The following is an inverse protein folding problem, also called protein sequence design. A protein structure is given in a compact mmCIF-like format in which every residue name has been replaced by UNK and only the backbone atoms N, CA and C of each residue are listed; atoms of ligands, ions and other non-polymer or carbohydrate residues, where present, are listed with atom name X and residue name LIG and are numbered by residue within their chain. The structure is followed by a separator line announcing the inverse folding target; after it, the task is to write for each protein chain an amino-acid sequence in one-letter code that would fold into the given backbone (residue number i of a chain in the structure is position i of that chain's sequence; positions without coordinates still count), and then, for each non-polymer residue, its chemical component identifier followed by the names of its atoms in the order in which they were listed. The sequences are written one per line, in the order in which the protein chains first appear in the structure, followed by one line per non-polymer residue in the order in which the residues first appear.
data_IF_362913051403
#
_entry.id   IF_362913051403
#
_cell.length_a   1.000
_cell.length_b   1.000
_cell.length_c   1.000
_cell.angle_alpha   90.00
_cell.angle_beta   90.00
_cell.angle_gamma   90.00
#
_symmetry.space_group_name_H-M   'P 1'
#
loop_
_entity.id
_entity.type
_entity.pdbx_description
1 polymer ?
#
# COMPACT_ATOMS: atom_id res chain seq x y z
N UNK A 1 -7.85 23.06 18.49
CA UNK A 1 -6.73 22.81 17.72
C UNK A 1 -6.26 21.81 17.36
N UNK A 2 -6.79 21.93 15.83
CA UNK A 2 -6.49 20.55 14.92
C UNK A 2 -4.84 19.76 14.55
N UNK A 3 -3.82 20.14 15.57
CA UNK A 3 -2.97 19.80 15.00
C UNK A 3 -3.11 18.21 14.52
N UNK A 4 -1.87 18.65 13.24
CA UNK A 4 -1.68 17.43 12.47
C UNK A 4 -0.66 16.30 12.84
N UNK A 5 -1.07 15.07 11.96
CA UNK A 5 0.20 13.68 12.42
C UNK A 5 1.04 14.06 11.45
N UNK A 6 1.99 15.07 11.51
CA UNK A 6 3.66 15.37 11.08
C UNK A 6 4.24 13.98 10.88
N UNK A 7 4.29 13.29 12.37
CA UNK A 7 5.08 11.91 12.37
C UNK A 7 4.80 11.00 11.44
N UNK A 8 3.15 10.87 11.15
CA UNK A 8 2.76 10.13 10.11
C UNK A 8 2.65 10.20 8.62
N UNK A 9 3.20 11.77 8.85
CA UNK A 9 3.03 12.11 7.41
C UNK A 9 4.24 12.08 6.58
N UNK A 10 5.40 11.90 7.55
CA UNK A 10 7.42 11.30 7.06
C UNK A 10 6.92 10.00 7.50
N UNK A 11 6.30 9.01 8.24
CA UNK A 11 5.98 8.00 7.68
C UNK A 11 6.06 7.37 6.80
N UNK A 12 4.69 7.95 6.00
CA UNK A 12 3.87 7.62 5.23
C UNK A 12 5.04 7.72 3.64
N UNK A 13 5.89 8.88 3.72
CA UNK A 13 7.14 8.89 2.97
C UNK A 13 7.96 7.96 2.59
N UNK A 14 8.73 7.77 3.75
CA UNK A 14 9.63 6.33 4.10
C UNK A 14 8.80 5.12 3.90
N UNK A 15 7.78 4.75 4.02
CA UNK A 15 7.11 3.62 3.54
C UNK A 15 7.02 3.77 1.87
N UNK A 16 6.31 4.64 1.76
CA UNK A 16 6.51 4.97 0.00
C UNK A 16 7.53 4.70 -0.40
N UNK A 17 9.09 4.93 0.05
CA UNK A 17 9.98 5.13 -0.90
C UNK A 17 10.38 3.25 0.02
N UNK A 18 10.10 2.87 0.63
CA UNK A 18 9.91 1.47 1.06
C UNK A 18 9.29 0.48 -0.13
N UNK A 19 8.50 0.72 0.20
CA UNK A 19 7.42 0.11 -1.65
C UNK A 19 8.62 0.30 -3.17
N UNK A 20 8.81 1.53 -3.19
CA UNK A 20 9.72 1.58 -4.63
C UNK A 20 10.56 0.55 -4.86
N UNK A 21 11.42 0.56 -3.62
CA UNK A 21 12.62 -0.13 -3.00
C UNK A 21 12.04 -1.59 -3.43
N UNK A 22 10.94 -2.13 -3.36
CA UNK A 22 10.59 -3.85 -3.44
C UNK A 22 10.69 -3.88 -4.47
N UNK A 23 9.46 -2.87 -5.56
CA UNK A 23 9.02 -2.91 -6.75
C UNK A 23 11.01 -2.99 -7.79
N UNK A 24 12.01 -2.07 -7.31
CA UNK A 24 12.87 -2.00 -8.23
C UNK A 24 14.05 -3.03 -8.04
N UNK A 25 14.00 -3.89 -6.20
CA UNK A 25 14.81 -4.57 -5.44
C UNK A 25 15.58 -5.87 -6.31
N UNK A 26 14.36 -6.44 -7.18
CA UNK A 26 14.78 -7.52 -7.80
C UNK A 26 16.14 -7.71 -8.69
N UNK A 27 16.47 -6.35 -8.67
CA UNK A 27 17.95 -6.20 -9.52
C UNK A 27 18.93 -5.65 -8.60
N UNK A 28 18.84 -5.12 -7.26
CA UNK A 28 19.76 -4.55 -6.92
C UNK A 28 20.25 -4.74 -6.16
N UNK A 29 20.36 -5.58 -4.91
CA UNK A 29 21.37 -5.62 -3.65
C UNK A 29 21.86 -6.78 -3.81
N UNK A 30 21.34 -8.30 -4.50
CA UNK A 30 22.06 -9.52 -4.37
C UNK A 30 21.70 -10.34 -5.37
N UNK A 31 22.67 -10.75 -6.12
CA UNK A 31 22.18 -11.46 -7.27
C UNK A 31 22.30 -13.04 -7.06
N UNK A 32 21.33 -12.58 -6.00
CA UNK A 32 20.44 -14.22 -5.39
C UNK A 32 19.09 -13.72 -5.45
N UNK A 33 17.83 -14.48 -5.67
CA UNK A 33 16.46 -14.17 -5.65
C UNK A 33 16.30 -14.40 -4.16
N UNK A 34 16.63 -15.25 -3.26
CA UNK A 34 16.14 -15.47 -1.99
C UNK A 34 16.79 -14.13 -1.09
N UNK A 35 17.87 -13.76 -0.89
CA UNK A 35 18.01 -12.69 -0.43
C UNK A 35 17.52 -11.48 -0.44
N UNK A 36 17.12 -11.52 -1.91
CA UNK A 36 16.05 -10.25 -2.33
C UNK A 36 14.86 -10.17 -1.70
N UNK A 37 14.23 -11.22 -1.86
CA UNK A 37 12.78 -11.60 -1.15
C UNK A 37 13.02 -12.00 0.12
N UNK A 38 14.02 -12.05 0.78
CA UNK A 38 14.54 -12.52 2.44
C UNK A 38 14.43 -11.44 3.37
N UNK A 39 15.42 -10.47 2.27
CA UNK A 39 15.58 -8.61 3.29
C UNK A 39 14.87 -7.95 2.62
N UNK A 40 14.40 -7.22 1.26
CA UNK A 40 13.39 -6.31 1.07
C UNK A 40 12.43 -6.82 1.08
N UNK A 41 11.81 -7.86 0.43
CA UNK A 41 10.17 -8.24 0.50
C UNK A 41 9.95 -8.00 1.57
N UNK A 42 10.50 -8.78 2.37
CA UNK A 42 9.88 -8.89 4.05
C UNK A 42 9.23 -8.21 4.31
N UNK A 43 10.52 -7.28 4.90
CA UNK A 43 10.45 -5.54 5.23
C UNK A 43 9.36 -4.95 4.82
N UNK A 44 9.36 -4.73 3.15
CA UNK A 44 8.68 -3.79 2.62
C UNK A 44 7.27 -4.24 2.69
N UNK A 45 6.50 -5.34 3.29
CA UNK A 45 5.08 -5.53 3.80
C UNK A 45 5.03 -5.04 4.62
N UNK A 46 5.77 -3.85 5.55
CA UNK A 46 5.10 -2.86 7.03
C UNK A 46 4.48 -1.84 6.05
N UNK A 47 4.95 -1.72 4.82
CA UNK A 47 4.37 -0.78 3.79
C UNK A 47 2.95 -0.47 4.02
N UNK A 48 2.11 -1.16 3.50
CA UNK A 48 1.08 -1.25 2.70
C UNK A 48 -0.05 -1.58 3.90
N UNK A 49 0.31 -2.39 4.74
CA UNK A 49 0.02 -2.44 5.91
C UNK A 49 -0.17 -1.68 6.82
N UNK A 50 0.85 -0.40 7.24
CA UNK A 50 0.74 0.44 7.69
C UNK A 50 0.13 1.64 7.30
N UNK A 51 -0.22 1.83 5.39
CA UNK A 51 -0.99 2.76 4.89
C UNK A 51 -2.53 2.26 5.02
N UNK A 52 -3.04 1.45 5.08
CA UNK A 52 -4.23 1.11 5.44
C UNK A 52 -4.46 1.37 6.55
N UNK A 53 -3.69 1.27 8.19
CA UNK A 53 -3.78 1.61 9.53
C UNK A 53 -4.18 2.74 9.54
N UNK A 54 -2.92 3.70 9.47
CA UNK A 54 -2.89 5.05 9.14
C UNK A 54 -4.44 5.83 8.55
N UNK A 55 -4.45 5.13 7.28
CA UNK A 55 -5.61 5.67 6.85
C UNK A 55 -7.19 5.65 7.77
N UNK A 56 -7.20 4.40 8.50
CA UNK A 56 -8.50 4.18 9.13
C UNK A 56 -8.08 4.94 10.02
N UNK A 57 -7.08 5.14 11.40
CA UNK A 57 -6.45 6.27 12.44
C UNK A 57 -6.91 7.74 11.90
N UNK A 58 -6.91 8.68 11.01
CA UNK A 58 -6.65 9.53 10.68
C UNK A 58 -8.39 10.17 10.11
N UNK A 59 -9.24 8.89 9.28
CA UNK A 59 -10.50 8.62 8.78
C UNK A 59 -11.40 8.79 10.27
N UNK A 60 -11.28 7.91 10.89
CA UNK A 60 -12.04 7.71 12.28
C UNK A 60 -11.72 8.69 13.68
N UNK A 61 -10.08 8.86 13.43
CA UNK A 61 -10.22 9.81 14.94
C UNK A 61 -11.19 10.86 15.25
N UNK A 62 -11.91 11.34 14.28
CA UNK A 62 -12.82 12.30 14.19
C UNK A 62 -14.19 11.61 13.97
N UNK A 63 -15.25 12.52 14.72
CA UNK A 63 -16.57 12.27 14.30
C UNK A 63 -16.92 11.34 12.69
N UNK A 64 -17.85 10.78 12.29
CA UNK A 64 -17.69 9.85 10.82
C UNK A 64 -19.16 9.75 10.18
N UNK A 65 -19.67 10.93 9.59
CA UNK A 65 -21.07 10.51 9.12
C UNK A 65 -21.01 10.39 7.54
N UNK A 66 -22.30 9.85 7.33
CA UNK A 66 -22.13 9.36 5.33
C UNK A 66 -21.64 10.28 4.63
N UNK A 67 -21.78 11.95 5.07
CA UNK A 67 -21.36 12.67 4.26
C UNK A 67 -19.84 12.22 4.52
N UNK A 68 -19.19 12.84 4.85
CA UNK A 68 -17.41 12.41 5.07
C UNK A 68 -16.81 11.49 4.58
N UNK A 69 -17.41 10.01 4.46
CA UNK A 69 -17.21 8.85 4.24
C UNK A 69 -17.67 8.84 2.86
N UNK A 70 -18.72 9.58 2.21
CA UNK A 70 -18.86 9.97 0.67
C UNK A 70 -17.68 10.96 0.47
N UNK A 71 -17.48 11.77 0.55
CA UNK A 71 -16.32 12.85 0.09
C UNK A 71 -14.90 11.97 0.39
N UNK A 72 -14.55 11.42 1.46
CA UNK A 72 -12.94 10.26 1.07
C UNK A 72 -13.36 9.57 0.30
N UNK A 73 -14.21 8.55 0.16
CA UNK A 73 -14.36 7.72 -1.65
C UNK A 73 -14.12 8.58 -2.55
N UNK A 74 -15.10 9.67 -2.60
CA UNK A 74 -15.13 10.16 -3.74
C UNK A 74 -13.71 10.82 -4.37
N UNK A 75 -12.65 11.08 -3.08
CA UNK A 75 -11.69 11.74 -3.48
C UNK A 75 -10.38 10.62 -3.75
N UNK A 76 -10.32 9.42 -3.46
CA UNK A 76 -9.88 8.11 -3.36
C UNK A 76 -10.44 8.06 -4.82
N UNK A 77 -11.84 7.52 -5.32
CA UNK A 77 -11.86 7.12 -6.82
C UNK A 77 -11.66 8.36 -8.03
N UNK A 78 -11.45 9.61 -7.25
CA UNK A 78 -11.16 10.28 -8.07
C UNK A 78 -9.22 10.43 -8.46
N UNK A 79 -8.79 10.04 -7.19
CA UNK A 79 -7.53 9.81 -7.66
C UNK A 79 -6.81 8.81 -8.08
N UNK A 80 -7.52 7.92 -7.88
CA UNK A 80 -7.58 6.41 -8.51
C UNK A 80 -7.96 6.56 -9.99
N UNK A 81 -8.81 7.26 -10.43
CA UNK A 81 -9.70 7.76 -12.03
C UNK A 81 -8.49 8.51 -12.78
N UNK A 82 -7.59 9.49 -12.19
CA UNK A 82 -6.56 10.07 -12.30
C UNK A 82 -5.82 9.28 -12.91
N UNK A 83 -4.93 8.42 -12.14
CA UNK A 83 -3.65 7.43 -12.39
C UNK A 83 -3.98 6.05 -13.38
N UNK A 84 -5.35 5.65 -13.39
CA UNK A 84 -5.81 4.90 -14.45
C UNK A 84 -5.97 5.63 -16.01
N UNK A 85 -5.67 6.78 -15.73
CA UNK A 85 -5.64 7.62 -17.64
C UNK A 85 -4.10 7.58 -17.50
N UNK A 86 -2.98 8.02 -16.92
CA UNK A 86 -2.00 7.64 -17.03
C UNK A 86 -1.21 6.29 -17.00
N UNK A 87 -1.57 5.28 -16.41
CA UNK A 87 -1.70 3.46 -16.89
C UNK A 87 -2.36 3.34 -18.19
N UNK A 88 -3.28 3.95 -18.25
CA UNK A 88 -4.06 3.11 -19.35
C UNK A 88 -3.62 2.88 -21.06
N UNK A 89 -2.70 3.59 -21.75
CA UNK A 89 -1.28 3.32 -22.57
C UNK A 89 -0.90 2.17 -22.26
N UNK A 90 -0.29 1.95 -21.16
CA UNK A 90 0.20 0.43 -20.67
C UNK A 90 0.09 -0.93 -21.24
N UNK A 91 -1.25 -0.37 -20.38
CA UNK A 91 -2.81 -1.34 -20.11
C UNK A 91 -2.71 -1.54 -22.00
N UNK A 92 -3.24 -0.77 -22.17
CA UNK A 92 -3.53 -1.59 -24.17
C UNK A 92 -2.07 -1.77 -25.05
N UNK A 93 -0.96 -1.50 -24.29
CA UNK A 93 0.08 -2.06 -24.96
C UNK A 93 0.24 -3.25 -24.75
N UNK A 94 0.31 -3.75 -23.24
CA UNK A 94 -0.24 -5.00 -22.57
C UNK A 94 -1.22 -6.36 -23.54
N UNK A 95 -2.48 -5.68 -23.81
CA UNK A 95 -3.66 -6.16 -23.99
C UNK A 95 -3.32 -6.70 -25.74
N UNK A 96 -2.63 -5.55 -26.62
CA UNK A 96 -1.67 -5.85 -27.59
C UNK A 96 -1.29 -6.90 -27.54
N UNK A 97 -0.06 -7.05 -26.81
CA UNK A 97 1.01 -7.69 -27.05
C UNK A 97 0.39 -9.05 -26.61
N UNK A 98 -0.60 -9.34 -25.32
CA UNK A 98 -1.48 -10.59 -25.31
C UNK A 98 -2.47 -11.12 -25.79
N UNK A 99 -2.92 -10.65 -27.30
CA UNK A 99 -3.35 -10.73 -28.59
C UNK A 99 -5.05 -10.82 -27.77
N UNK A 100 -4.99 -9.85 -26.68
CA UNK A 100 -6.54 -10.06 -26.02
C UNK A 100 -7.91 -9.58 -27.08
N UNK A 101 -8.72 -9.61 -27.17
CA UNK A 101 -9.75 -9.25 -28.37
C UNK A 101 -10.60 -8.02 -27.20
N UNK A 102 -11.03 -7.46 -28.37
CA UNK A 102 -11.84 -6.07 -27.41
C UNK A 102 -12.44 -6.41 -26.52
N UNK A 103 -13.69 -6.94 -26.57
CA UNK A 103 -14.39 -7.27 -25.34
C UNK A 103 -13.73 -8.50 -23.98
N UNK A 104 -12.02 -9.32 -24.71
CA UNK A 104 -11.99 -9.72 -23.42
C UNK A 104 -11.04 -8.93 -22.54
N UNK A 105 -10.55 -7.22 -23.52
CA UNK A 105 -9.61 -6.86 -22.68
C UNK A 105 -10.58 -5.66 -22.08
N UNK A 106 -11.64 -5.79 -22.30
CA UNK A 106 -12.63 -4.84 -21.56
C UNK A 106 -13.54 -5.60 -20.38
N UNK A 107 -13.57 -6.74 -20.32
CA UNK A 107 -14.08 -7.56 -19.19
C UNK A 107 -12.65 -7.23 -18.10
N UNK A 108 -11.35 -8.11 -18.76
CA UNK A 108 -10.46 -7.83 -18.36
C UNK A 108 -10.06 -6.84 -16.75
N UNK A 109 -10.03 -5.56 -17.86
CA UNK A 109 -9.67 -3.95 -17.07
C UNK A 109 -11.15 -3.89 -15.88
N UNK A 110 -12.22 -4.12 -16.67
CA UNK A 110 -13.54 -3.56 -15.55
C UNK A 110 -13.18 -4.84 -14.33
N UNK A 111 -12.95 -5.81 -14.53
CA UNK A 111 -13.01 -6.85 -13.34
C UNK A 111 -11.75 -6.37 -12.39
N UNK A 112 -10.26 -6.17 -13.08
CA UNK A 112 -9.13 -5.90 -12.16
C UNK A 112 -9.35 -4.32 -11.67
N UNK A 113 -9.93 -3.07 -12.39
CA UNK A 113 -10.53 -2.00 -11.88
C UNK A 113 -11.61 -2.06 -10.27
N UNK A 114 -12.42 -3.30 -10.73
CA UNK A 114 -12.89 -3.06 -8.88
C UNK A 114 -12.15 -3.96 -8.09
N UNK A 115 -11.59 -4.74 -8.52
CA UNK A 115 -11.24 -6.02 -7.50
C UNK A 115 -9.41 -5.79 -7.34
N UNK A 116 -8.61 -5.63 -8.06
CA UNK A 116 -7.05 -5.79 -7.90
C UNK A 116 -6.50 -4.46 -8.70
N UNK A 117 -7.13 -3.43 -8.98
CA UNK A 117 -6.75 -2.23 -9.34
C UNK A 117 -6.18 -2.38 -10.62
N UNK A 118 -6.42 -1.32 -11.79
CA UNK A 118 -5.80 -1.07 -13.38
C UNK A 118 -4.72 -1.48 -13.07
N UNK A 119 -3.66 -0.93 -12.65
CA UNK A 119 -2.05 -1.52 -12.71
C UNK A 119 -2.13 -1.81 -11.31
N UNK A 120 -1.04 -3.37 -11.35
CA UNK A 120 -0.39 -3.79 -10.08
C UNK A 120 -0.40 -3.20 -8.77
N UNK A 121 -0.01 -1.89 -8.98
CA UNK A 121 0.68 -1.61 -7.59
C UNK A 121 -1.39 -0.85 -6.58
N UNK A 122 -1.97 -0.37 -7.99
CA UNK A 122 -3.10 0.38 -7.08
C UNK A 122 -4.32 -0.23 -6.79
N UNK A 123 -4.19 -1.59 -6.82
CA UNK A 123 -5.01 -2.39 -5.87
C UNK A 123 -5.27 -1.95 -4.26
N UNK A 124 -4.14 -1.06 -3.86
CA UNK A 124 -4.15 -0.42 -2.68
C UNK A 124 -5.74 0.59 -2.04
N UNK A 125 -5.91 1.17 -3.34
CA UNK A 125 -7.25 2.46 -3.76
C UNK A 125 -8.36 1.76 -3.49
N UNK A 126 -8.20 0.64 -4.52
CA UNK A 126 -9.61 -0.35 -4.50
C UNK A 126 -9.83 -0.96 -3.52
N UNK A 127 -9.03 -1.26 -2.73
CA UNK A 127 -9.17 -2.04 -1.47
C UNK A 127 -9.63 -1.09 -0.09
N UNK A 128 -8.58 0.06 -0.25
CA UNK A 128 -9.36 0.87 0.49
C UNK A 128 -10.70 1.60 0.82
N UNK A 129 -11.76 1.34 -0.33
CA UNK A 129 -12.27 2.02 -0.83
C UNK A 129 -13.44 1.01 0.06
N UNK A 130 -13.26 -0.57 -0.30
CA UNK A 130 -13.96 -1.49 0.34
C UNK A 130 -13.97 -1.06 1.78
N UNK A 131 -12.75 -1.11 2.16
CA UNK A 131 -12.04 -1.41 3.53
C UNK A 131 -12.57 -0.16 4.48
N UNK A 132 -13.21 0.97 3.67
CA UNK A 132 -13.75 1.75 4.71
C UNK A 132 -14.61 2.06 4.36
N UNK A 133 -15.89 1.15 3.54
CA UNK A 133 -17.12 0.89 3.50
C UNK A 133 -18.04 -0.11 4.95
N UNK A 134 -16.50 -1.40 4.82
CA UNK A 134 -16.86 -2.20 5.45
C UNK A 134 -17.20 -1.93 7.21
N UNK A 135 -15.91 -1.19 7.70
CA UNK A 135 -15.61 -0.44 8.81
C UNK A 135 -16.49 0.50 8.96
N UNK A 136 -17.21 1.17 8.11
CA UNK A 136 -18.00 2.35 8.25
C UNK A 136 -18.97 1.69 8.50
N UNK A 137 -20.17 0.51 8.04
CA UNK A 137 -21.54 -0.08 7.94
C UNK A 137 -21.36 -0.72 9.42
N UNK A 138 -20.29 -1.84 9.62
CA UNK A 138 -19.74 -2.18 11.47
C UNK A 138 -19.59 -1.31 12.48
N UNK A 139 -19.20 -0.03 12.34
CA UNK A 139 -18.36 1.34 13.24
C UNK A 139 -18.79 1.10 14.53
N UNK A 140 -20.10 0.94 14.77
CA UNK A 140 -21.13 0.50 16.00
C UNK A 140 -20.64 -0.85 16.31
N UNK A 141 -20.94 -1.87 15.82
CA UNK A 141 -20.46 -3.87 16.35
C UNK A 141 -18.95 -3.47 16.41
N UNK A 142 -18.16 -3.44 17.24
CA UNK A 142 -16.63 -3.54 17.51
C UNK A 142 -16.34 -4.68 17.90
N UNK A 143 -16.68 -5.57 18.29
CA UNK A 143 -16.51 -6.96 18.78
C UNK A 143 -16.38 -7.75 17.58
N UNK A 144 -18.15 -7.55 16.94
CA UNK A 144 -18.22 -8.44 15.55
C UNK A 144 -17.50 -7.64 14.00
N UNK A 145 -17.13 -6.62 14.22
CA UNK A 145 -15.85 -5.86 12.90
C UNK A 145 -14.73 -6.36 13.08
N UNK A 146 -13.70 -6.68 14.37
CA UNK A 146 -12.23 -7.04 14.88
C UNK A 146 -12.88 -8.79 14.20
N UNK A 147 -13.33 -9.26 14.68
CA UNK A 147 -13.31 -10.71 14.70
C UNK A 147 -13.95 -11.35 13.47
N UNK A 148 -14.88 -10.48 12.89
CA UNK A 148 -15.43 -11.02 11.52
C UNK A 148 -13.70 -10.22 10.50
N UNK A 149 -13.38 -9.72 10.42
CA UNK A 149 -12.42 -9.06 9.87
C UNK A 149 -11.13 -9.28 10.30
N UNK A 150 -10.36 -10.06 11.17
CA UNK A 150 -9.43 -10.69 11.28
C UNK A 150 -9.62 -12.15 10.64
N UNK A 151 -10.88 -12.96 11.09
CA UNK A 151 -11.35 -13.97 10.16
C UNK A 151 -11.10 -13.80 8.86
N UNK A 152 -11.11 -13.15 8.21
CA UNK A 152 -11.40 -12.13 6.78
C UNK A 152 -9.46 -12.77 6.49
N UNK A 153 -8.92 -11.52 7.44
CA UNK A 153 -7.41 -11.43 7.16
C UNK A 153 -6.77 -12.70 7.05
N UNK A 154 -6.77 -13.48 8.38
CA UNK A 154 -6.40 -14.74 8.66
C UNK A 154 -6.49 -15.64 7.18
N UNK A 155 -7.42 -15.49 6.54
CA UNK A 155 -7.98 -16.56 5.23
C UNK A 155 -6.86 -16.24 4.07
N UNK A 156 -6.90 -14.88 4.18
CA UNK A 156 -6.46 -13.93 2.96
C UNK A 156 -4.64 -14.00 2.89
N UNK A 157 -4.54 -13.89 4.43
CA UNK A 157 -2.33 -14.46 4.57
C UNK A 157 -2.42 -15.73 4.09
N UNK A 158 -3.00 -16.59 4.45
CA UNK A 158 -2.82 -18.21 4.29
C UNK A 158 -2.98 -18.62 2.95
N UNK A 159 -4.32 -17.55 2.03
CA UNK A 159 -3.76 -18.12 0.77
C UNK A 159 -2.93 -17.49 -0.29
N UNK A 160 -2.87 -15.75 0.15
CA UNK A 160 -2.09 -15.15 -1.03
C UNK A 160 -0.57 -15.51 -0.46
N UNK A 161 -0.09 -15.62 0.95
CA UNK A 161 1.21 -15.00 0.95
C UNK A 161 2.32 -17.23 1.35
N UNK A 162 0.75 -18.19 2.16
CA UNK A 162 1.22 -19.35 2.49
C UNK A 162 0.74 -19.98 1.42
N UNK A 163 -0.28 -19.74 0.17
CA UNK A 163 -0.76 -20.38 -0.92
C UNK A 163 -1.39 -21.61 -0.62
N UNK A 164 -2.34 -21.62 0.50
CA UNK A 164 -2.78 -22.31 0.69
C UNK A 164 -4.26 -22.66 -0.57
N UNK A 165 -4.71 -23.38 -1.53
CA UNK A 165 -5.67 -23.00 -2.00
C UNK A 165 -7.17 -22.22 -1.19
N UNK A 166 -7.78 -21.66 -2.33
CA UNK A 166 -8.84 -21.47 -2.20
C UNK A 166 -10.09 -21.81 -3.09
N UNK A 167 -11.25 -21.52 -3.30
CA UNK A 167 -12.39 -22.37 -4.46
C UNK A 167 -12.01 -21.34 -5.55
N UNK A 168 -11.39 -22.23 -6.76
CA UNK A 168 -11.74 -21.85 -8.13
C UNK A 168 -12.42 -20.67 -8.01
N UNK A 169 -13.49 -21.20 -8.43
CA UNK A 169 -15.16 -19.94 -8.20
C UNK A 169 -14.28 -18.72 -7.85
N UNK A 170 -13.74 -18.04 -6.11
CA UNK A 170 -13.47 -17.18 -6.10
C UNK A 170 -12.61 -16.20 -6.39
N UNK A 171 -11.44 -16.53 -7.28
CA UNK A 171 -10.78 -16.57 -8.46
C UNK A 171 -11.02 -16.01 -9.46
N UNK A 172 -12.23 -16.79 -10.40
CA UNK A 172 -12.57 -16.39 -11.20
C UNK A 172 -13.36 -14.64 -11.15
N UNK A 173 -13.83 -13.90 -9.81
CA UNK A 173 -14.07 -13.10 -9.72
C UNK A 173 -13.46 -12.04 -9.19
N UNK A 174 -13.08 -12.85 -8.58
CA UNK A 174 -11.90 -11.90 -7.23
C UNK A 174 -10.55 -11.91 -7.97
N UNK A 175 -10.16 -12.42 -8.71
CA UNK A 175 -8.62 -12.50 -9.24
C UNK A 175 -8.08 -12.89 -7.90
N UNK A 176 -7.70 -11.81 -6.73
CA UNK A 176 -7.25 -12.21 -5.41
C UNK A 176 -7.83 -12.32 -3.92
N UNK A 177 -7.04 -13.27 -2.77
CA UNK A 177 -7.88 -12.63 -1.50
C UNK A 177 -7.05 -11.10 -1.33
N UNK A 178 -5.43 -10.80 -1.47
CA UNK A 178 -5.30 -9.64 -1.99
C UNK A 178 -5.97 -8.50 -1.99
N UNK A 179 -7.15 -8.20 -1.27
CA UNK A 179 -8.27 -7.21 -1.74
C UNK A 179 -8.57 -6.24 -0.15
N UNK A 180 -9.75 -5.12 -0.55
CA UNK A 180 -9.92 -4.75 0.62
C UNK A 180 -11.01 -5.49 1.47
N UNK A 181 -11.93 -6.81 1.65
CA UNK A 181 -12.01 -7.28 2.06
C UNK A 181 -11.24 -8.20 3.18
N UNK A 182 -10.82 -8.95 2.59
CA UNK A 182 -10.09 -10.04 2.76
C UNK A 182 -8.72 -9.53 4.20
N UNK A 183 -7.93 -8.11 3.35
CA UNK A 183 -7.30 -7.47 3.91
C UNK A 183 -7.55 -6.38 4.65
N UNK A 184 -7.82 -5.33 3.78
CA UNK A 184 -7.50 -4.05 4.09
C UNK A 184 -8.69 -3.82 5.11
N UNK A 185 -10.05 -4.82 5.44
CA UNK A 185 -10.79 -4.10 6.17
C UNK A 185 -10.41 -4.08 7.87
N UNK A 186 -9.65 -5.18 7.65
CA UNK A 186 -9.07 -5.29 9.31
C UNK A 186 -7.71 -4.44 9.51
N UNK A 187 -7.37 -3.96 8.54
CA UNK A 187 -5.95 -3.42 8.62
C UNK A 187 -6.58 -1.66 8.84
N UNK A 188 -8.01 -1.24 8.47
CA UNK A 188 -8.86 -0.20 8.72
C UNK A 188 -9.44 -0.26 9.99
N UNK A 189 -10.32 -1.57 10.75
CA UNK A 189 -10.83 -1.19 11.40
C UNK A 189 -9.37 -0.90 12.84
N UNK A 190 -8.29 -1.82 12.77
CA UNK A 190 -7.41 -1.45 13.57
C UNK A 190 -7.07 0.12 13.89
N UNK A 191 -6.68 0.66 12.49
CA UNK A 191 -6.62 1.89 12.63
C UNK A 191 -7.44 2.93 12.95
N UNK A 192 -9.10 2.72 12.89
CA UNK A 192 -10.07 2.90 13.89
C UNK A 192 -10.10 2.57 15.13
N UNK A 193 -9.55 1.59 15.77
CA UNK A 193 -9.29 1.34 16.79
C UNK A 193 -8.01 1.84 17.78
N UNK A 194 -6.45 2.06 17.01
CA UNK A 194 -6.66 3.05 17.54
C UNK A 194 -6.50 4.80 17.83
N UNK A 195 -7.52 5.27 16.73
CA UNK A 195 -7.92 5.82 17.03
C UNK A 195 -9.08 6.50 18.07
N UNK A 196 -10.35 5.66 18.36
CA UNK A 196 -10.80 5.24 19.28
C UNK A 196 -9.75 5.39 21.52
N UNK A 197 -8.73 5.01 20.91
CA UNK A 197 -7.64 4.73 21.92
C UNK A 197 -6.52 6.35 22.16
N UNK A 198 -6.89 7.03 21.23
CA UNK A 198 -5.90 7.62 20.45
C UNK A 198 -5.03 7.99 22.23
N UNK A 199 -5.94 8.89 23.46
CA UNK A 199 -5.66 9.17 24.47
C UNK A 199 -4.20 8.48 25.47
N UNK A 200 -5.15 7.25 24.93
CA UNK A 200 -4.32 6.17 25.94
C UNK A 200 -2.92 6.11 25.22
N UNK A 201 -2.68 5.79 24.54
CA UNK A 201 -1.61 5.13 22.96
C UNK A 201 -0.07 6.47 23.59
N UNK A 202 -1.18 7.73 23.64
CA UNK A 202 0.29 8.43 23.95
C UNK A 202 1.57 8.02 25.48
N UNK A 203 0.63 7.29 26.38
CA UNK A 203 1.00 7.35 27.43
C UNK A 203 2.44 5.70 27.21
N UNK A 204 2.47 5.04 26.32
CA UNK A 204 3.39 3.94 26.15
C UNK A 204 4.48 3.43 25.80
N UNK A 205 5.68 3.74 26.41
CA UNK A 205 6.59 4.05 26.38
C UNK A 205 6.85 2.16 25.85
N UNK A 206 6.63 1.64 26.43
CA UNK A 206 6.56 0.29 25.81
C UNK A 206 7.25 -0.30 24.70
N UNK A 207 6.00 0.41 23.49
CA UNK A 207 6.00 -0.01 22.67
C UNK A 207 7.53 0.32 21.75
N UNK A 208 8.25 0.81 21.98
CA UNK A 208 9.81 1.01 21.47
C UNK A 208 10.73 -0.05 21.99
N UNK A 209 10.20 -0.73 22.89
CA UNK A 209 11.16 -1.75 23.45
C UNK A 209 11.03 -2.93 22.65
N UNK A 210 9.45 -3.17 21.98
CA UNK A 210 8.66 -4.48 21.55
C UNK A 210 9.19 -4.07 20.12
N UNK A 211 9.35 -3.25 19.63
CA UNK A 211 9.64 -3.34 17.80
C UNK A 211 10.56 -3.52 17.45
N UNK A 212 11.91 -3.91 17.74
CA UNK A 212 12.71 -4.41 17.35
C UNK A 212 12.77 -6.50 17.57
N UNK A 213 12.04 -6.44 18.84
CA UNK A 213 11.67 -7.90 18.75
C UNK A 213 10.50 -8.64 17.79
N UNK A 214 9.85 -7.37 17.60
CA UNK A 214 8.74 -8.01 16.25
C UNK A 214 8.92 -8.09 14.89
N UNK A 215 10.49 -6.62 14.79
CA UNK A 215 11.29 -6.98 13.13
C UNK A 215 11.89 -8.32 13.38
N UNK A 216 12.30 -8.24 14.73
CA UNK A 216 13.30 -10.29 14.20
C UNK A 216 11.93 -10.98 14.11
N UNK A 217 11.26 -11.68 14.37
CA UNK A 217 9.82 -12.31 14.39
C UNK A 217 8.91 -12.27 13.06
N UNK A 218 9.20 -10.92 12.30
CA UNK A 218 8.86 -10.86 11.03
C UNK A 218 10.06 -11.23 10.12
N UNK A 219 11.18 -10.81 10.33
CA UNK A 219 12.31 -12.20 8.97
C UNK A 219 12.91 -13.27 9.79
N UNK A 220 12.00 -13.84 10.53
CA UNK A 220 11.83 -15.00 11.06
C UNK A 220 10.90 -15.72 10.26
N UNK A 221 9.48 -15.21 10.22
CA UNK A 221 8.25 -15.30 9.28
C UNK A 221 8.88 -15.54 8.09
N UNK A 222 9.48 -14.21 7.68
CA UNK A 222 9.69 -14.36 6.30
C UNK A 222 11.09 -15.01 5.77
N UNK A 223 11.91 -15.73 6.62
CA UNK A 223 12.52 -16.65 6.54
C UNK A 223 12.09 -17.80 6.25
N UNK A 224 11.42 -18.27 7.23
CA UNK A 224 10.35 -19.94 6.98
C UNK A 224 9.87 -19.27 5.66
N UNK A 225 9.16 -18.60 5.28
CA UNK A 225 8.40 -18.85 3.93
C UNK A 225 9.47 -18.93 2.54
N UNK A 226 10.72 -18.31 2.51
CA UNK A 226 11.00 -17.80 1.67
C UNK A 226 12.28 -19.16 1.79
N UNK A 227 12.35 -20.47 2.87
CA UNK A 227 12.90 -21.06 2.81
C UNK A 227 11.67 -22.66 1.75
N UNK A 228 11.05 -21.98 2.28
CA UNK A 228 9.48 -22.77 1.30
C UNK A 228 9.27 -23.08 0.28
N UNK A 229 9.78 -21.66 -0.44
CA UNK A 229 8.97 -20.69 -1.82
C UNK A 229 9.87 -19.71 -1.86
N UNK A 230 11.45 -19.70 -2.36
CA UNK A 230 12.08 -19.19 -2.58
C UNK A 230 11.71 -17.88 -3.63
N UNK A 231 10.84 -18.11 -4.36
CA UNK A 231 9.97 -16.94 -5.45
C UNK A 231 9.19 -15.83 -4.90
N UNK A 232 8.65 -17.19 -3.98
CA UNK A 232 7.04 -16.14 -3.33
C UNK A 232 7.62 -14.52 -2.88
N UNK A 233 6.42 -14.13 -3.21
CA UNK A 233 6.54 -12.81 -3.16
C UNK A 233 5.28 -12.13 -1.51
N UNK A 234 6.12 -12.32 -0.80
CA UNK A 234 5.60 -12.23 0.59
C UNK A 234 4.85 -10.61 0.60
N UNK A 235 3.37 -10.45 0.56
CA UNK A 235 2.54 -9.43 0.54
C UNK A 235 2.49 -8.80 1.57
N UNK A 236 1.55 -9.67 2.13
CA UNK A 236 1.20 -9.46 3.74
C UNK A 236 1.58 -10.61 5.02
N UNK A 237 2.38 -10.64 6.04
CA UNK A 237 2.48 -11.58 6.80
C UNK A 237 2.12 -11.38 8.13
N UNK A 238 1.44 -12.21 8.89
CA UNK A 238 1.50 -11.74 10.18
C UNK A 238 1.96 -10.56 11.26
N UNK A 239 3.47 -10.77 11.45
CA UNK A 239 4.00 -10.56 11.94
C UNK A 239 4.38 -9.00 11.24
N UNK A 240 3.90 -8.61 10.01
CA UNK A 240 4.07 -7.50 9.15
C UNK A 240 2.81 -6.95 9.83
N UNK A 241 1.61 -7.15 10.26
CA UNK A 241 0.22 -6.78 10.76
C UNK A 241 0.96 -5.96 11.96
N UNK A 242 1.55 -7.03 12.68
CA UNK A 242 1.72 -6.29 14.39
C UNK A 242 2.81 -5.21 14.06
N UNK A 243 3.76 -5.59 13.43
CA UNK A 243 5.17 -4.45 13.30
C UNK A 243 4.73 -3.26 12.79
N UNK A 244 3.59 -3.06 11.84
CA UNK A 244 3.07 -1.56 11.39
C UNK A 244 2.04 -1.50 12.24
N UNK A 245 1.30 -2.11 13.24
CA UNK A 245 0.53 -1.89 14.73
C UNK A 245 1.05 -1.08 15.77
N UNK A 246 2.28 -1.60 15.98
CA UNK A 246 3.65 -0.90 17.03
C UNK A 246 4.20 -0.09 16.08
N UNK A 247 4.45 0.46 14.91
CA UNK A 247 5.11 1.29 14.30
C UNK A 247 4.11 2.66 14.26
N UNK A 248 2.83 2.09 13.44
CA UNK A 248 2.29 3.97 13.83
C UNK A 248 1.16 4.14 15.07
N UNK A 249 1.33 3.07 15.83
CA UNK A 249 1.15 3.04 17.26
C UNK A 249 2.36 4.40 18.15
N UNK A 250 3.39 3.77 17.97
CA UNK A 250 5.28 4.71 18.39
C UNK A 250 4.66 6.13 17.48
N UNK A 251 4.46 6.57 16.49
CA UNK A 251 4.08 7.80 15.93
C UNK A 251 3.67 8.33 16.12
N UNK A 252 2.40 7.70 16.22
CA UNK A 252 1.20 8.56 17.12
C UNK A 252 1.50 8.97 18.51
N UNK A 253 2.20 8.10 19.43
CA UNK A 253 2.47 8.54 20.85
C UNK A 253 3.70 9.60 21.07
N UNK A 254 4.29 9.71 20.01
CA UNK A 254 5.69 10.90 19.67
C UNK A 254 5.09 12.37 19.78
N UNK A 255 6.02 13.60 20.30
CA UNK A 255 5.19 15.12 20.27
C UNK A 255 5.40 15.58 18.80
N UNK A 256 3.98 15.59 17.91
CA UNK A 256 4.03 15.34 17.07
C UNK A 256 4.54 16.92 16.07
N UNK A 257 5.17 16.79 15.25
CA UNK A 257 5.99 17.59 14.47
C UNK A 257 4.89 18.37 13.59
N UNK A 258 4.80 19.54 13.21
CA UNK A 258 4.21 20.32 11.61
C UNK A 258 5.07 19.53 10.87
N UNK A 259 3.61 18.86 9.48
CA UNK A 259 4.07 18.82 8.60
C UNK A 259 3.05 19.35 7.58
N UNK A 260 3.81 19.71 6.60
CA UNK A 260 2.94 20.88 5.36
C UNK A 260 2.26 20.23 4.33
N UNK A 261 1.14 20.62 3.81
CA UNK A 261 0.52 19.64 3.05
C UNK A 261 1.26 19.25 1.86
N UNK A 262 2.51 19.78 1.42
CA UNK A 262 2.75 19.54 0.74
C UNK A 262 3.94 18.09 0.94
N UNK A 263 4.56 17.70 2.30
CA UNK A 263 5.00 16.55 2.84
C UNK A 263 4.31 15.44 2.46
N UNK A 264 2.67 15.54 2.67
CA UNK A 264 1.51 15.07 2.78
C UNK A 264 1.24 14.05 1.58
N UNK A 265 1.58 15.25 0.91
CA UNK A 265 1.05 14.83 -0.51
C UNK A 265 2.04 14.22 -1.40
N UNK A 266 3.34 14.75 -0.80
CA UNK A 266 4.27 13.63 -1.53
C UNK A 266 4.72 12.24 -1.98
N UNK A 267 4.12 11.55 -0.55
CA UNK A 267 3.82 10.33 -0.50
C UNK A 267 3.07 9.37 -0.97
N UNK A 268 1.98 9.97 -1.37
CA UNK A 268 0.76 9.40 -2.66
C UNK A 268 1.45 9.45 -3.49
N UNK A 269 2.20 10.62 -4.26
CA UNK A 269 2.65 10.79 -5.25
C UNK A 269 3.84 9.75 -5.36
N UNK A 270 4.56 9.63 -4.59
CA UNK A 270 6.01 8.60 -4.84
C UNK A 270 5.17 7.54 -5.63
N UNK A 271 4.49 7.10 -3.95
CA UNK A 271 3.54 5.81 -4.31
C UNK A 271 3.02 5.53 -5.74
N UNK A 272 2.24 6.58 -6.38
CA UNK A 272 1.39 6.43 -6.92
C UNK A 272 2.30 6.29 -8.52
N UNK A 273 3.17 7.10 -8.98
CA UNK A 273 4.58 7.14 -10.16
C UNK A 273 5.61 6.83 -10.31
N UNK A 274 5.84 5.99 -8.97
CA UNK A 274 7.28 5.19 -9.05
C UNK A 274 7.43 3.66 -10.72
N UNK A 275 5.73 3.02 -10.67
CA UNK A 275 6.09 2.12 -11.65
C UNK A 275 6.10 3.06 -12.94
N UNK A 276 5.73 4.26 -13.30
CA UNK A 276 5.87 4.85 -14.65
C UNK A 276 7.44 4.93 -15.07
N UNK A 277 7.95 5.50 -13.43
CA UNK A 277 9.41 5.87 -13.72
C UNK A 277 10.48 4.60 -14.00
N UNK A 278 10.12 3.39 -12.98
CA UNK A 278 10.67 2.34 -13.52
C UNK A 278 9.94 1.98 -15.46
N UNK A 279 9.08 1.80 -16.04
CA UNK A 279 9.24 1.64 -17.17
C UNK A 279 9.74 2.22 -18.29
N UNK A 280 10.24 4.05 -17.57
CA UNK A 280 10.95 4.93 -18.43
C UNK A 280 12.22 4.52 -18.31
N UNK A 281 13.12 3.70 -17.08
CA UNK A 281 13.88 3.49 -16.85
C UNK A 281 14.44 2.31 -17.83
N UNK A 282 13.54 1.50 -17.80
CA UNK A 282 13.52 0.09 -18.57
C UNK A 282 13.42 0.31 -20.26
N UNK A 283 13.35 1.48 -20.22
CA UNK A 283 14.10 2.19 -22.06
C UNK A 283 14.90 1.82 -22.30
N UNK A 284 15.64 2.29 -21.66
CA UNK A 284 17.22 2.31 -21.59
C UNK A 284 17.75 1.32 -22.17
N UNK A 285 17.69 0.40 -21.85
CA UNK A 285 17.60 -1.28 -22.44
C UNK A 285 17.52 -1.12 -23.77
N UNK A 286 16.35 -0.57 -24.66
CA UNK A 286 15.86 -0.57 -25.61
C UNK A 286 16.87 0.16 -26.54
N UNK A 287 17.34 1.38 -25.91
CA UNK A 287 18.03 2.00 -26.44
C UNK A 287 19.61 1.90 -26.84
N UNK A 288 20.16 0.77 -26.37
CA UNK A 288 21.57 0.63 -26.05
C UNK A 288 22.23 0.78 -24.86
N UNK A 289 21.52 1.22 -24.04
CA UNK A 289 21.94 1.65 -22.58
C UNK A 289 21.82 1.13 -21.58
N UNK A 290 22.69 -0.28 -20.98
CA UNK A 290 23.01 -1.04 -20.06
C UNK A 290 22.80 -0.42 -18.87
N UNK A 291 22.14 -0.16 -18.27
CA UNK A 291 22.37 0.43 -16.67
C UNK A 291 22.30 -1.01 -15.93
N UNK A 292 23.36 -1.00 -15.05
CA UNK A 292 23.33 -2.29 -13.75
C UNK A 292 22.20 -2.00 -12.79
N UNK A 293 21.49 -3.13 -12.36
CA UNK A 293 20.37 -2.93 -11.85
C UNK A 293 20.87 -2.15 -10.02
N UNK A 294 21.91 -1.77 -10.12
CA UNK A 294 22.31 -0.59 -8.54
C UNK A 294 21.63 0.54 -9.15
N UNK A 295 22.03 0.97 -10.05
CA UNK A 295 22.29 2.33 -11.19
C UNK A 295 20.58 2.54 -11.17
N UNK A 296 19.94 1.22 -12.19
CA UNK A 296 18.71 1.44 -12.16
C UNK A 296 17.52 1.94 -11.38
N UNK A 297 18.24 1.12 -10.28
CA UNK A 297 17.16 1.32 -8.23
C UNK A 297 17.20 2.86 -8.11
N UNK A 298 18.68 2.98 -7.71
CA UNK A 298 19.16 4.32 -7.27
C UNK A 298 18.30 5.98 -8.11
N UNK A 299 18.53 5.67 -9.71
CA UNK A 299 17.88 6.58 -10.38
C UNK A 299 16.32 6.60 -10.23
N UNK A 300 15.57 5.38 -10.09
CA UNK A 300 14.58 5.45 -9.73
C UNK A 300 13.86 5.76 -8.60
N UNK A 301 14.64 5.98 -7.38
CA UNK A 301 14.04 6.17 -6.38
C UNK A 301 14.31 7.70 -6.15
N UNK A 302 15.47 8.67 -6.85
CA UNK A 302 15.62 10.11 -6.86
C UNK A 302 14.53 10.73 -8.03
N UNK A 303 14.02 9.46 -9.09
CA UNK A 303 13.34 10.22 -10.33
C UNK A 303 12.43 10.02 -9.32
N UNK A 304 11.68 8.96 -8.40
CA UNK A 304 10.53 9.28 -8.10
C UNK A 304 10.26 10.28 -7.00
N UNK A 305 11.39 10.77 -6.17
CA UNK A 305 11.03 11.48 -5.40
C UNK A 305 11.19 13.27 -6.08
N UNK A 306 11.85 13.32 -7.51
CA UNK A 306 12.04 14.47 -7.95
C UNK A 306 10.54 15.23 -8.65
N UNK A 307 10.00 13.60 -9.06
CA UNK A 307 8.37 13.50 -10.06
C UNK A 307 7.71 14.51 -8.91
N UNK A 308 7.41 13.52 -7.72
CA UNK A 308 7.08 13.84 -6.17
C UNK A 308 6.62 15.79 -6.21
N UNK A 309 8.07 16.10 -5.73
CA UNK A 309 8.57 17.10 -5.43
C UNK A 309 8.10 18.29 -6.61
N UNK A 310 7.90 17.74 -7.91
CA UNK A 310 7.46 18.70 -9.21
C UNK A 310 5.86 18.98 -9.26
N UNK A 311 5.30 17.40 -9.30
CA UNK A 311 3.82 17.34 -8.76
C UNK A 311 3.57 18.42 -8.12
N UNK A 312 3.74 18.56 -6.53
CA UNK A 312 3.64 18.82 -5.82
C UNK A 312 3.80 20.56 -5.92
N UNK A 313 5.01 20.67 -6.38
CA UNK A 313 5.08 21.94 -6.78
C UNK A 313 4.18 22.93 -7.92
N UNK A 314 3.97 22.05 -9.01
CA UNK A 314 3.08 22.28 -10.00
C UNK A 314 1.72 22.34 -9.52
N UNK A 315 1.26 22.13 -8.37
CA UNK A 315 -0.34 21.71 -7.93
C UNK A 315 -1.04 23.09 -7.25
N UNK A 316 0.80 24.03 -6.61
CA UNK A 316 0.42 25.21 -6.30
C UNK A 316 -0.15 26.05 -7.26
N UNK A 317 0.40 25.77 -8.31
CA UNK A 317 0.39 26.68 -9.54
C UNK A 317 -1.32 25.91 -10.25
N UNK A 318 -1.64 25.22 -10.37
CA UNK A 318 -2.47 24.51 -11.25
C UNK A 318 -3.40 23.34 -10.50
N UNK A 319 -4.23 23.78 -10.39
CA UNK A 319 -5.14 23.28 -9.18
C UNK A 319 -5.66 21.28 -9.80
N UNK A 320 -6.31 21.21 -11.06
CA UNK A 320 -5.98 20.25 -11.60
C UNK A 320 -5.27 19.31 -11.16
N UNK A 321 -4.05 19.32 -10.89
CA UNK A 321 -2.83 18.30 -10.59
C UNK A 321 -3.65 18.17 -9.20
N UNK A 322 -4.08 18.90 -8.14
CA UNK A 322 -4.80 18.33 -7.22
C UNK A 322 -5.10 16.97 -6.99
N UNK A 323 -5.86 16.84 -8.32
CA UNK A 323 -6.42 15.90 -8.36
C UNK A 323 -5.50 13.93 -8.08
N UNK A 324 -4.35 14.33 -8.70
CA UNK A 324 -3.24 13.69 -8.67
C UNK A 324 -2.72 13.19 -7.17
N UNK A 325 -2.86 13.58 -6.11
CA UNK A 325 -2.44 13.71 -4.83
C UNK A 325 -3.48 13.13 -3.90
#
# INVERSE_FOLDING_TARGET
MGGGYGNLDILKILLALLIVLRHIGQWFLFNNVFWHVYIINTISTIGVTSFFIMSGFLLFRKPVGKERIKKQIFRILKLYGCWTIVYLPLDIYKYLKDGLNFPQAIVDFVQKAIFNGTYYHMWYLSSLIVAICVVYIMKNRRCILITVTAGLMIIGIFTDTYGISFPKVYYTIFLTTRNGLFMGSFLVAIGKCLADYESKLRNLKKWKLILPVAIVALYVEGGLISKFDSERIINIAFTSVIVSIILVTIMIGLPQIKASKNVRNMSTVIYLCHPCIMVIINLSDHLGIFLNAGVKSFISMIMSILAALAVVKLSNKFKIIDNFM
#
